data_IF_129944247632
#
_entry.id   IF_129944247632
#
_cell.length_a   1.000
_cell.length_b   1.000
_cell.length_c   1.000
_cell.angle_alpha   90.00
_cell.angle_beta   90.00
_cell.angle_gamma   90.00
#
_symmetry.space_group_name_H-M   'P 1'
#
loop_
_entity.id
_entity.type
_entity.pdbx_description
1 polymer ?
#
# COMPACT_ATOMS: atom_id res chain seq x y z
N UNK A 1 -3.94 -15.38 3.74
CA UNK A 1 -4.48 -13.85 3.98
C UNK A 1 -4.81 -13.09 2.76
N UNK A 2 -5.86 -12.28 3.51
CA UNK A 2 -7.09 -11.12 2.03
C UNK A 2 -5.68 -10.56 1.30
N UNK A 3 -6.47 -10.41 0.41
CA UNK A 3 -5.00 -9.51 -0.53
C UNK A 3 -5.24 -8.02 -0.30
N UNK A 4 -4.35 -7.22 -0.29
CA UNK A 4 -4.19 -5.29 -0.22
C UNK A 4 -5.76 -4.71 -1.28
N UNK A 5 -6.03 -5.28 -2.17
CA UNK A 5 -7.18 -4.61 -2.47
C UNK A 5 -8.63 -5.19 -1.96
N UNK A 6 -8.77 -6.65 -1.43
CA UNK A 6 -9.64 -6.71 -0.74
C UNK A 6 -9.93 -6.02 0.23
N UNK A 7 -8.57 -5.77 1.14
CA UNK A 7 -8.43 -4.74 2.25
C UNK A 7 -9.29 -3.29 1.84
N UNK A 8 -8.50 -2.75 1.05
CA UNK A 8 -9.12 -1.56 0.45
C UNK A 8 -10.68 -1.52 -0.01
N UNK A 9 -11.22 -2.39 -0.40
CA UNK A 9 -12.59 -2.63 -1.07
C UNK A 9 -13.37 -2.82 0.81
N UNK A 10 -13.14 -3.59 1.42
CA UNK A 10 -13.52 -3.64 2.55
C UNK A 10 -13.61 -2.10 3.29
N UNK A 11 -12.48 -1.25 3.40
CA UNK A 11 -12.66 -0.09 4.05
C UNK A 11 -13.26 0.94 3.35
N UNK A 12 -14.03 0.77 2.32
CA UNK A 12 -14.09 1.95 1.42
C UNK A 12 -15.78 1.31 1.67
N UNK A 13 -16.38 0.00 1.84
CA UNK A 13 -17.57 -0.21 1.69
C UNK A 13 -18.14 0.63 3.74
N UNK A 14 -16.90 -0.08 4.62
CA UNK A 14 -17.25 0.23 5.88
C UNK A 14 -17.64 1.77 6.11
N UNK A 15 -16.99 2.78 5.08
CA UNK A 15 -17.05 3.95 5.23
C UNK A 15 -18.38 4.46 4.85
N UNK A 16 -18.77 3.95 3.77
CA UNK A 16 -19.89 4.44 3.11
C UNK A 16 -20.92 3.52 4.07
N UNK A 17 -21.17 2.94 5.17
CA UNK A 17 -22.12 2.58 6.05
C UNK A 17 -21.54 3.61 7.03
N UNK A 18 -20.68 3.72 7.50
CA UNK A 18 -20.69 4.89 8.93
C UNK A 18 -21.15 6.36 8.26
N UNK A 19 -21.62 6.26 6.92
CA UNK A 19 -22.20 7.77 6.86
C UNK A 19 -23.95 7.91 6.76
N UNK A 20 -24.12 6.76 7.47
CA UNK A 20 -25.54 6.88 7.49
C UNK A 20 -26.00 6.82 9.20
N UNK A 21 -24.72 7.19 9.54
CA UNK A 21 -24.63 7.24 10.95
C UNK A 21 -24.35 8.61 11.48
N UNK A 22 -24.88 9.16 12.83
CA UNK A 22 -24.59 10.28 13.97
C UNK A 22 -22.86 10.25 13.82
N UNK A 23 -22.35 11.55 13.88
CA UNK A 23 -20.99 11.82 14.06
C UNK A 23 -20.57 11.00 15.81
N UNK A 24 -21.20 11.41 16.45
CA UNK A 24 -21.07 10.54 18.23
C UNK A 24 -21.85 9.50 18.07
N UNK A 25 -22.26 8.85 17.31
CA UNK A 25 -23.09 7.30 17.54
C UNK A 25 -22.08 6.28 17.41
N UNK A 26 -22.01 5.18 18.11
CA UNK A 26 -21.11 4.33 18.46
C UNK A 26 -20.94 3.73 17.75
N UNK A 27 -22.16 3.35 16.39
CA UNK A 27 -21.58 2.56 15.30
C UNK A 27 -20.76 3.23 14.63
N UNK A 28 -21.35 4.47 14.01
CA UNK A 28 -20.77 5.20 13.32
C UNK A 28 -18.67 4.89 13.77
N UNK A 29 -18.48 5.08 15.09
CA UNK A 29 -16.98 5.24 15.75
C UNK A 29 -16.77 3.38 15.26
N UNK A 30 -17.68 2.41 16.00
CA UNK A 30 -17.14 1.18 15.37
C UNK A 30 -17.08 0.59 14.23
N UNK A 31 -17.33 1.36 12.75
CA UNK A 31 -17.50 1.34 11.42
C UNK A 31 -15.93 1.87 11.07
N UNK A 32 -16.33 3.05 11.27
CA UNK A 32 -14.50 3.88 11.16
C UNK A 32 -13.65 3.44 11.92
N UNK A 33 -13.40 2.72 12.82
CA UNK A 33 -12.59 1.68 13.64
C UNK A 33 -11.79 0.39 12.67
N UNK A 34 -13.00 -0.02 12.41
CA UNK A 34 -12.80 -0.91 11.38
C UNK A 34 -11.91 -0.74 10.00
N UNK A 35 -12.69 0.07 9.21
CA UNK A 35 -12.03 0.73 8.48
C UNK A 35 -10.62 1.22 8.25
N UNK A 36 -10.42 2.06 9.49
CA UNK A 36 -9.10 2.12 9.77
C UNK A 36 -7.77 0.84 9.53
N UNK A 37 -8.63 -0.29 10.55
CA UNK A 37 -7.87 -1.17 10.09
C UNK A 37 -7.46 -1.99 9.12
N UNK A 38 -8.51 -1.92 8.35
CA UNK A 38 -8.55 -2.31 6.96
C UNK A 38 -7.82 -1.82 5.90
N UNK A 39 -7.69 -0.12 5.97
CA UNK A 39 -6.73 0.56 5.63
C UNK A 39 -5.06 0.31 5.84
N UNK A 40 -5.20 0.21 7.20
CA UNK A 40 -3.69 -0.22 7.46
C UNK A 40 -2.97 -1.29 6.90
N UNK A 41 -3.89 -2.36 6.73
CA UNK A 41 -3.37 -3.84 6.30
C UNK A 41 -3.26 -3.55 5.14
N UNK A 42 -4.14 -3.01 4.01
CA UNK A 42 -4.17 -2.42 2.63
C UNK A 42 -2.71 -2.22 2.60
N UNK A 43 -2.23 -1.07 3.58
CA UNK A 43 -0.97 0.04 3.42
C UNK A 43 0.48 -0.95 3.58
N UNK A 44 -0.22 -1.67 4.79
CA UNK A 44 1.09 -2.85 5.23
C UNK A 44 1.73 -3.78 4.50
N UNK A 45 0.44 -4.30 3.56
CA UNK A 45 0.69 -5.48 2.45
C UNK A 45 2.24 -4.95 1.23
N UNK A 46 3.41 -5.87 1.65
CA UNK A 46 4.31 -5.50 0.77
C UNK A 46 4.41 -5.08 -0.64
N UNK A 47 4.80 -4.10 -0.91
CA UNK A 47 4.51 -3.40 -1.70
C UNK A 47 5.70 -4.51 -2.99
N UNK A 48 5.52 -5.47 -3.82
CA UNK A 48 6.58 -6.08 -4.13
C UNK A 48 7.41 -4.95 -5.32
N UNK A 49 8.46 -4.20 -4.96
CA UNK A 49 9.22 -3.32 -5.57
C UNK A 49 9.66 -4.16 -6.56
N UNK A 50 9.38 -4.33 -7.85
CA UNK A 50 9.81 -5.52 -9.00
C UNK A 50 10.63 -4.61 -9.23
N UNK A 51 11.85 -5.20 -8.89
CA UNK A 51 13.51 -5.05 -9.16
C UNK A 51 13.74 -4.27 -10.88
N UNK A 52 13.30 -3.21 -10.25
CA UNK A 52 13.77 -2.06 -11.79
C UNK A 52 15.61 -2.52 -12.27
N UNK A 53 15.02 -3.09 -13.38
CA UNK A 53 16.08 -3.50 -13.81
C UNK A 53 17.13 -2.57 -14.37
N UNK A 54 17.79 -1.88 -13.47
CA UNK A 54 18.70 -0.80 -14.09
C UNK A 54 19.53 -1.41 -15.27
N UNK A 55 19.86 -0.98 -16.06
CA UNK A 55 20.85 -1.53 -17.50
C UNK A 55 21.61 -1.11 -16.98
N UNK A 56 22.48 -2.57 -17.57
CA UNK A 56 23.76 -3.16 -17.29
C UNK A 56 24.69 -1.59 -17.95
N UNK A 57 25.28 -0.77 -17.57
CA UNK A 57 26.38 -0.03 -18.03
C UNK A 57 27.34 -0.89 -18.79
N UNK A 58 27.52 -0.48 -19.90
CA UNK A 58 28.09 -1.13 -21.31
C UNK A 58 29.21 -0.39 -21.07
N UNK A 59 30.52 -1.23 -20.88
CA UNK A 59 31.96 -0.76 -21.34
C UNK A 59 32.30 0.66 -21.26
N UNK A 60 33.78 0.77 -20.52
CA UNK A 60 35.03 1.41 -21.15
C UNK A 60 35.74 0.68 -21.18
N UNK A 61 36.49 -0.41 -21.62
CA UNK A 61 37.81 -0.11 -22.03
C UNK A 61 38.35 1.02 -21.83
N UNK A 62 39.74 1.36 -20.71
CA UNK A 62 41.07 2.57 -21.18
C UNK A 62 42.18 1.43 -20.80
N UNK A 63 42.70 1.12 -21.94
CA UNK A 63 44.24 0.25 -21.87
C UNK A 63 44.87 1.87 -21.87
N UNK A 64 46.45 1.45 -21.38
CA UNK A 64 47.43 2.20 -21.71
C UNK A 64 47.67 2.94 -20.37
N UNK A 65 49.06 3.65 -20.14
CA UNK A 65 50.30 2.55 -20.49
C UNK A 65 51.57 2.92 -19.12
N UNK A 66 52.31 2.45 -18.35
CA UNK A 66 53.51 2.81 -17.98
C UNK A 66 53.83 4.38 -17.43
N UNK A 67 54.27 3.89 -16.42
CA UNK A 67 55.49 4.92 -16.00
C UNK A 67 56.38 4.30 -14.58
#
# INVERSE_FOLDING_TARGET
MASPEHHRSTAEALLEQAKGYAPSSAPRLAYLAEAQVHATLALSAPVEIKPVRTRKATAAKSEEAAK
#
